data_IF_336329960179
#
_entry.id   IF_336329960179
#
_cell.length_a   1.000
_cell.length_b   1.000
_cell.length_c   1.000
_cell.angle_alpha   90.00
_cell.angle_beta   90.00
_cell.angle_gamma   90.00
#
_symmetry.space_group_name_H-M   'P 1'
#
loop_
_entity.id
_entity.type
_entity.pdbx_description
1 polymer ?
#
# COMPACT_ATOMS: atom_id res chain seq x y z
N UNK A 1 42.68 24.39 -4.04
CA UNK A 1 42.36 24.93 -2.91
C UNK A 1 41.34 26.23 -3.13
N UNK A 2 41.22 27.45 -4.21
CA UNK A 2 40.40 28.42 -4.59
C UNK A 2 38.68 27.85 -4.73
N UNK A 3 38.65 26.73 -4.77
CA UNK A 3 36.97 26.56 -5.24
C UNK A 3 36.08 26.11 -3.81
N UNK A 4 36.85 25.89 -2.59
CA UNK A 4 36.06 25.80 -1.31
C UNK A 4 34.91 26.92 -0.52
N UNK A 5 35.21 27.88 -1.37
CA UNK A 5 33.93 29.01 -1.24
C UNK A 5 32.39 28.33 -1.50
N UNK A 6 32.57 27.41 -2.32
CA UNK A 6 31.28 26.94 -2.63
C UNK A 6 30.17 26.54 -1.34
N UNK A 7 31.26 26.45 -0.33
CA UNK A 7 29.79 25.65 1.42
C UNK A 7 29.69 26.97 1.68
N UNK A 8 29.03 28.09 1.30
CA UNK A 8 28.72 29.14 2.08
C UNK A 8 27.47 29.07 3.01
N UNK A 9 26.72 27.31 3.11
CA UNK A 9 25.98 27.35 3.78
C UNK A 9 26.13 25.60 4.69
N UNK A 10 25.60 25.22 5.63
CA UNK A 10 25.76 23.61 6.36
C UNK A 10 25.06 22.98 5.16
N UNK A 11 23.57 23.52 4.51
CA UNK A 11 23.07 22.54 3.24
C UNK A 11 23.64 22.57 1.88
N UNK A 12 24.85 23.17 1.84
CA UNK A 12 25.33 22.92 0.19
C UNK A 12 26.44 22.24 1.23
N UNK A 13 26.79 22.04 2.19
CA UNK A 13 27.92 20.82 2.56
C UNK A 13 27.20 19.79 2.15
N UNK A 14 25.65 19.79 3.11
CA UNK A 14 24.73 18.08 2.74
C UNK A 14 24.60 17.58 1.54
N UNK A 15 24.18 19.04 0.95
CA UNK A 15 23.95 18.47 -1.23
C UNK A 15 25.18 17.91 -1.65
N UNK A 16 26.46 18.82 -1.33
CA UNK A 16 27.65 17.86 -1.80
C UNK A 16 28.11 16.73 -1.36
N UNK A 17 27.87 16.46 -0.05
CA UNK A 17 27.60 15.27 0.72
C UNK A 17 27.17 14.09 -0.27
N UNK A 18 25.31 14.69 -0.06
CA UNK A 18 24.76 13.53 -1.03
C UNK A 18 25.44 12.99 -2.78
N UNK A 19 25.67 14.27 -2.94
CA UNK A 19 25.95 13.69 -4.27
C UNK A 19 27.28 13.23 -4.84
N UNK A 20 28.05 13.51 -3.32
CA UNK A 20 28.87 12.76 -3.61
C UNK A 20 28.89 11.00 -3.62
N UNK A 21 27.93 11.00 -2.51
CA UNK A 21 27.85 9.66 -2.48
C UNK A 21 26.63 8.93 -3.34
N UNK A 22 25.81 9.45 -4.05
CA UNK A 22 25.45 9.09 -5.42
C UNK A 22 26.34 8.74 -6.41
N UNK A 23 27.01 9.50 -6.77
CA UNK A 23 28.51 9.60 -7.44
C UNK A 23 28.92 8.40 -7.38
N UNK A 24 29.38 7.94 -6.25
CA UNK A 24 30.20 6.69 -5.70
C UNK A 24 29.50 5.47 -5.86
N UNK A 25 28.05 4.98 -4.86
CA UNK A 25 26.83 4.07 -5.74
C UNK A 25 26.49 4.03 -7.00
N UNK A 26 26.53 5.19 -8.03
CA UNK A 26 26.63 5.17 -9.35
C UNK A 26 28.00 4.26 -9.80
N UNK A 27 29.29 4.73 -10.11
CA UNK A 27 30.30 4.11 -10.48
C UNK A 27 30.29 2.50 -9.57
N UNK A 28 29.81 2.25 -8.87
CA UNK A 28 30.25 1.30 -7.92
C UNK A 28 28.91 0.47 -8.80
N UNK A 29 27.63 0.53 -8.98
CA UNK A 29 27.09 0.27 -9.40
C UNK A 29 27.11 -0.08 -11.10
N UNK A 30 28.16 0.60 -11.97
CA UNK A 30 28.42 0.67 -13.36
C UNK A 30 29.61 -0.47 -13.33
N UNK A 31 30.56 -0.87 -12.09
CA UNK A 31 31.15 -1.34 -12.04
C UNK A 31 30.80 -3.26 -12.00
N UNK A 32 29.85 -3.31 -11.25
CA UNK A 32 29.03 -5.07 -10.59
C UNK A 32 28.42 -5.05 -12.09
N UNK A 33 27.58 -3.96 -13.03
CA UNK A 33 27.18 -4.44 -14.02
C UNK A 33 27.74 -4.71 -15.08
N UNK A 34 28.74 -4.22 -14.80
CA UNK A 34 30.28 -4.67 -16.22
C UNK A 34 30.58 -6.02 -16.21
N UNK A 35 30.24 -6.53 -14.99
CA UNK A 35 30.66 -8.10 -14.46
C UNK A 35 29.69 -8.78 -15.16
N UNK A 36 28.46 -8.45 -15.32
CA UNK A 36 26.81 -9.05 -16.00
C UNK A 36 26.66 -8.97 -17.53
N UNK A 37 27.65 -8.74 -18.17
CA UNK A 37 28.16 -8.95 -19.75
C UNK A 37 26.62 -9.10 -20.66
N UNK A 38 25.63 -10.16 -19.99
CA UNK A 38 24.82 -11.06 -21.11
C UNK A 38 23.32 -10.07 -19.86
N UNK A 39 23.72 -9.76 -19.27
CA UNK A 39 22.12 -8.47 -18.22
C UNK A 39 21.27 -8.00 -19.34
N UNK A 40 20.45 -7.88 -19.89
CA UNK A 40 19.97 -6.92 -20.83
C UNK A 40 18.59 -6.82 -20.44
N UNK A 41 17.89 -7.07 -19.19
CA UNK A 41 16.70 -6.42 -18.29
C UNK A 41 16.98 -6.72 -17.25
N UNK A 42 16.33 -5.57 -16.22
CA UNK A 42 16.31 -5.85 -14.54
C UNK A 42 14.79 -5.56 -14.52
N UNK A 43 14.04 -6.77 -13.85
CA UNK A 43 12.61 -6.15 -13.21
C UNK A 43 12.87 -5.92 -11.75
N UNK A 44 12.06 -4.87 -11.62
CA UNK A 44 12.24 -4.28 -10.05
C UNK A 44 10.67 -4.31 -9.58
N UNK A 45 10.45 -5.41 -8.46
CA UNK A 45 8.90 -5.47 -7.76
C UNK A 45 8.88 -4.29 -7.28
N UNK A 46 9.53 -3.76 -6.33
CA UNK A 46 9.53 -2.48 -5.66
C UNK A 46 9.82 -1.33 -6.11
N UNK A 47 8.66 -0.71 -6.70
CA UNK A 47 9.26 0.77 -7.97
C UNK A 47 9.70 2.26 -7.21
N UNK A 48 9.10 2.22 -5.82
CA UNK A 48 8.92 3.55 -5.07
C UNK A 48 10.55 3.76 -4.22
N UNK A 49 11.20 2.35 -3.88
CA UNK A 49 12.19 2.67 -2.75
C UNK A 49 13.43 1.88 -3.30
N UNK A 50 13.06 1.62 -4.72
CA UNK A 50 14.61 1.50 -5.28
C UNK A 50 15.72 2.79 -5.81
N UNK A 51 17.20 2.11 -5.65
CA UNK A 51 18.11 3.18 -5.60
C UNK A 51 17.86 3.97 -6.96
N UNK A 52 17.86 5.03 -7.49
CA UNK A 52 17.54 5.48 -8.50
C UNK A 52 19.31 5.69 -9.35
N UNK A 53 20.05 5.92 -8.63
CA UNK A 53 21.38 5.59 -8.85
C UNK A 53 22.25 4.81 -9.24
N UNK A 54 21.06 3.10 -9.55
CA UNK A 54 20.88 1.95 -10.00
C UNK A 54 20.28 1.88 -11.20
N UNK A 55 19.53 2.23 -11.32
CA UNK A 55 18.44 2.57 -12.29
C UNK A 55 19.15 3.50 -13.35
N UNK A 56 20.19 4.74 -13.30
CA UNK A 56 20.65 5.22 -14.01
C UNK A 56 21.64 4.50 -14.77
N UNK A 57 22.71 3.52 -13.69
CA UNK A 57 23.67 2.83 -14.56
C UNK A 57 23.05 1.69 -15.07
N UNK A 58 21.91 1.41 -14.97
CA UNK A 58 21.24 0.23 -16.16
C UNK A 58 21.52 0.62 -16.88
N UNK A 59 20.74 2.46 -17.31
CA UNK A 59 20.28 2.77 -18.73
C UNK A 59 21.40 3.51 -19.29
N UNK A 60 22.73 3.94 -18.51
CA UNK A 60 24.00 4.14 -18.81
C UNK A 60 24.42 2.86 -19.82
N UNK A 61 24.23 1.62 -19.22
CA UNK A 61 24.34 0.05 -20.32
C UNK A 61 23.78 -0.02 -21.01
N UNK A 62 22.85 0.57 -21.37
CA UNK A 62 21.68 0.11 -22.18
C UNK A 62 21.05 -1.54 -21.62
N UNK A 63 20.83 -1.35 -20.68
CA UNK A 63 19.90 -2.68 -20.02
C UNK A 63 18.52 -2.03 -19.60
N UNK A 64 17.43 -2.66 -20.24
CA UNK A 64 16.24 -2.04 -20.00
C UNK A 64 15.46 -2.46 -18.70
N UNK A 65 15.38 -1.23 -17.75
CA UNK A 65 14.79 -1.56 -16.30
C UNK A 65 12.98 -1.51 -16.62
N UNK A 66 12.35 -2.58 -16.27
CA UNK A 66 10.63 -2.75 -15.84
C UNK A 66 10.59 -2.46 -14.29
N UNK A 67 9.68 -1.71 -13.95
CA UNK A 67 8.90 -1.67 -12.79
C UNK A 67 7.65 -2.20 -13.06
N UNK A 68 6.94 -2.73 -12.11
CA UNK A 68 5.45 -2.72 -11.92
C UNK A 68 4.99 -1.57 -10.49
N UNK A 69 3.93 -0.91 -10.72
CA UNK A 69 3.07 -0.15 -9.70
C UNK A 69 2.88 -1.00 -8.63
N UNK A 70 3.69 -0.64 -7.39
CA UNK A 70 3.11 -1.86 -6.66
C UNK A 70 1.89 -1.38 -5.40
N UNK A 71 1.95 -0.06 -5.44
CA UNK A 71 0.34 0.63 -5.12
C UNK A 71 -0.40 1.49 -6.20
N UNK A 72 -2.05 1.75 -6.24
CA UNK A 72 -2.45 2.53 -6.98
C UNK A 72 -2.38 4.03 -6.00
N UNK A 73 -1.99 4.02 -5.01
CA UNK A 73 -1.63 5.71 -4.33
C UNK A 73 -0.25 5.48 -4.39
N UNK A 74 0.32 6.75 -4.99
CA UNK A 74 1.27 7.52 -4.96
C UNK A 74 1.26 8.80 -3.99
N UNK A 75 2.33 8.44 -2.84
CA UNK A 75 2.13 9.57 -2.01
C UNK A 75 3.08 10.45 -2.19
N UNK A 76 3.14 11.76 -2.24
CA UNK A 76 3.51 12.88 -2.83
C UNK A 76 5.06 13.35 -2.62
N UNK A 77 5.47 12.42 -1.22
CA UNK A 77 7.10 12.40 -1.26
C UNK A 77 8.05 11.75 -1.96
N UNK A 78 7.08 10.64 -2.74
CA UNK A 78 8.63 9.77 -2.68
C UNK A 78 8.28 10.46 -4.31
N UNK A 79 10.44 10.77 -4.71
CA UNK A 79 11.17 11.06 -5.83
C UNK A 79 10.42 10.36 -7.13
N UNK A 80 10.33 11.43 -7.93
CA UNK A 80 9.94 10.86 -9.45
C UNK A 80 11.05 9.39 -9.73
N UNK A 81 10.41 8.92 -10.42
CA UNK A 81 10.81 7.86 -10.85
C UNK A 81 11.19 7.46 -12.25
N UNK A 82 12.43 6.72 -12.35
CA UNK A 82 13.35 6.68 -14.04
C UNK A 82 12.77 5.10 -14.50
N UNK A 83 12.43 4.57 -15.34
CA UNK A 83 12.42 3.36 -15.33
C UNK A 83 12.18 3.20 -17.13
N UNK A 84 12.41 2.40 -17.87
CA UNK A 84 12.54 2.14 -19.34
C UNK A 84 11.22 1.78 -19.53
N UNK A 85 10.46 0.76 -18.55
CA UNK A 85 8.98 0.64 -18.81
C UNK A 85 8.36 0.46 -17.54
N UNK A 86 6.99 0.77 -17.28
CA UNK A 86 6.28 1.09 -16.18
C UNK A 86 5.66 0.19 -16.22
N UNK A 87 4.91 -0.83 -15.34
CA UNK A 87 3.73 -1.40 -15.41
C UNK A 87 2.49 -0.94 -14.69
N UNK A 88 1.84 -0.19 -15.31
CA UNK A 88 0.84 0.42 -14.25
C UNK A 88 -0.60 -0.52 -14.25
N UNK A 89 -1.40 0.13 -13.00
CA UNK A 89 -2.36 -0.41 -12.45
C UNK A 89 -3.59 -0.39 -13.11
N UNK A 90 -3.49 1.16 -13.80
CA UNK A 90 -4.60 1.29 -15.21
C UNK A 90 -4.03 2.14 -15.72
N UNK A 91 -5.18 3.01 -16.93
CA UNK A 91 -4.80 3.64 -17.83
C UNK A 91 -5.02 5.46 -17.25
N UNK A 92 -5.75 5.02 -16.25
CA UNK A 92 -5.51 6.67 -15.24
C UNK A 92 -4.51 7.47 -14.69
N UNK A 93 -3.48 5.85 -14.69
CA UNK A 93 -1.94 6.50 -14.26
C UNK A 93 -1.22 6.95 -14.87
N UNK A 94 -1.32 6.74 -16.07
CA UNK A 94 -0.38 7.23 -16.90
C UNK A 94 -0.02 9.08 -17.08
N UNK A 95 -1.06 9.87 -16.86
CA UNK A 95 -0.88 11.06 -16.98
C UNK A 95 -0.41 11.52 -15.67
N UNK A 96 -0.87 10.92 -14.73
CA UNK A 96 -0.69 11.27 -13.04
C UNK A 96 0.54 11.43 -13.53
N UNK A 97 1.03 10.04 -13.74
CA UNK A 97 2.83 9.86 -13.33
C UNK A 97 3.47 10.90 -14.48
N UNK A 98 2.88 11.19 -15.55
CA UNK A 98 3.53 11.89 -16.04
C UNK A 98 3.74 13.39 -15.57
N UNK A 99 2.24 13.96 -14.99
CA UNK A 99 2.75 15.00 -14.68
C UNK A 99 3.29 15.16 -12.84
N UNK A 100 3.81 14.24 -12.83
CA UNK A 100 4.45 14.25 -11.03
C UNK A 100 6.10 14.28 -11.51
N UNK A 101 6.55 13.69 -13.08
CA UNK A 101 7.78 13.90 -13.37
C UNK A 101 8.21 12.50 -13.35
N UNK A 102 7.17 11.49 -13.63
CA UNK A 102 8.04 10.25 -14.09
C UNK A 102 8.59 9.81 -15.40
N UNK A 103 9.91 9.69 -15.42
CA UNK A 103 10.68 9.76 -16.63
C UNK A 103 10.64 7.93 -16.62
N UNK A 104 9.77 7.75 -17.81
CA UNK A 104 9.32 6.16 -18.78
C UNK A 104 9.45 6.51 -19.81
N UNK A 105 10.26 5.74 -20.51
CA UNK A 105 9.79 5.16 -22.07
C UNK A 105 8.54 5.08 -22.45
N UNK A 106 8.29 3.90 -21.17
CA UNK A 106 7.13 3.55 -21.98
C UNK A 106 5.67 3.02 -20.55
N UNK A 107 4.41 3.46 -20.54
CA UNK A 107 3.72 3.12 -19.97
C UNK A 107 3.07 1.87 -20.11
N UNK A 108 2.44 0.57 -19.40
CA UNK A 108 2.07 -0.77 -19.84
C UNK A 108 1.25 -0.67 -18.92
N UNK A 109 -0.34 -1.01 -19.47
CA UNK A 109 -1.54 -0.84 -17.92
C UNK A 109 -1.46 -2.68 -18.47
N UNK A 110 -1.23 -2.64 -16.83
CA UNK A 110 -0.98 -4.58 -16.57
C UNK A 110 -2.74 -4.59 -15.79
N UNK A 111 -3.05 -3.63 -14.65
CA UNK A 111 -4.19 -3.43 -13.61
C UNK A 111 -2.64 -3.93 -12.37
N UNK A 112 -3.64 -4.14 -11.39
CA UNK A 112 -2.93 -4.98 -9.76
C UNK A 112 -2.77 -6.38 -10.42
N UNK A 113 -1.56 -7.00 -10.40
CA UNK A 113 -1.64 -8.69 -10.41
C UNK A 113 -1.87 -9.26 -9.48
N UNK A 114 -1.34 -8.78 -7.98
CA UNK A 114 -2.27 -9.30 -7.16
C UNK A 114 -4.07 -9.35 -6.78
N UNK A 115 -4.22 -8.60 -7.28
CA UNK A 115 -6.36 -8.88 -7.39
C UNK A 115 -6.49 -10.36 -7.78
N UNK A 116 -5.35 -11.06 -8.48
CA UNK A 116 -5.47 -12.18 -9.13
C UNK A 116 -5.34 -13.57 -7.92
N UNK A 117 -4.71 -13.39 -6.90
CA UNK A 117 -4.94 -14.15 -5.54
C UNK A 117 -5.96 -13.99 -4.91
N UNK A 118 -6.84 -12.81 -5.49
CA UNK A 118 -8.41 -12.94 -4.74
C UNK A 118 -9.33 -13.95 -5.78
N UNK A 119 -8.76 -13.80 -6.91
CA UNK A 119 -10.07 -14.68 -7.74
C UNK A 119 -9.80 -15.76 -8.22
N UNK A 120 -8.34 -16.25 -7.62
CA UNK A 120 -7.76 -17.79 -7.24
C UNK A 120 -8.47 -18.35 -6.26
N UNK A 121 -8.29 -17.30 -5.27
CA UNK A 121 -9.03 -18.37 -3.27
C UNK A 121 -10.27 -18.24 -3.43
N UNK A 122 -11.06 -18.42 -4.94
CA UNK A 122 -12.50 -18.64 -4.80
C UNK A 122 -12.55 -20.32 -5.02
N UNK A 123 -11.71 -20.57 -5.39
CA UNK A 123 -11.64 -21.93 -5.37
C UNK A 123 -10.86 -23.27 -4.70
N UNK A 124 -10.09 -22.59 -3.16
CA UNK A 124 -9.59 -22.86 -2.25
C UNK A 124 -10.06 -22.28 -1.13
N UNK A 125 -11.79 -23.54 -0.87
CA UNK A 125 -12.20 -22.91 0.61
C UNK A 125 -11.40 -23.63 1.53
N UNK A 126 -10.72 -22.87 2.24
CA UNK A 126 -10.10 -23.07 3.28
C UNK A 126 -11.22 -23.38 4.62
N UNK A 127 -10.77 -24.46 5.51
CA UNK A 127 -11.61 -24.53 6.37
C UNK A 127 -11.89 -23.18 7.31
N UNK A 128 -10.72 -22.59 7.65
CA UNK A 128 -10.55 -21.74 8.18
C UNK A 128 -11.56 -21.01 7.90
N UNK A 129 -12.21 -20.66 6.58
CA UNK A 129 -13.85 -19.63 6.00
C UNK A 129 -15.21 -20.21 6.50
N UNK A 130 -14.67 -21.49 6.90
CA UNK A 130 -16.07 -22.29 6.96
C UNK A 130 -17.09 -21.15 7.73
N UNK A 131 -16.54 -20.70 8.84
CA UNK A 131 -17.49 -19.64 10.34
C UNK A 131 -18.10 -18.80 9.11
N UNK A 132 -17.89 -18.32 8.04
CA UNK A 132 -18.19 -17.00 7.42
C UNK A 132 -18.98 -17.09 6.08
N UNK A 133 -18.66 -18.90 6.06
CA UNK A 133 -19.14 -19.50 4.70
C UNK A 133 -20.89 -19.58 5.17
N UNK A 134 -20.99 -20.12 6.59
CA UNK A 134 -21.89 -20.40 7.51
C UNK A 134 -23.00 -19.10 7.54
N UNK A 135 -22.34 -18.24 7.83
CA UNK A 135 -23.13 -16.32 8.28
C UNK A 135 -23.92 -16.22 6.86
N UNK A 136 -22.23 -16.56 5.75
CA UNK A 136 -23.07 -15.64 4.24
C UNK A 136 -24.68 -16.41 4.05
N UNK A 137 -25.17 -17.54 4.47
CA UNK A 137 -26.43 -18.27 4.53
C UNK A 137 -27.57 -17.56 5.05
N UNK A 138 -27.31 -16.47 5.92
CA UNK A 138 -28.27 -15.98 6.37
C UNK A 138 -28.40 -14.45 6.66
N UNK A 139 -26.79 -14.26 6.60
CA UNK A 139 -25.97 -12.18 6.17
C UNK A 139 -25.47 -12.07 5.31
N UNK A 140 -25.41 -11.14 4.70
CA UNK A 140 -24.12 -10.05 3.91
C UNK A 140 -23.46 -10.16 4.64
N UNK A 141 -21.81 -10.79 4.41
CA UNK A 141 -20.48 -10.49 4.61
C UNK A 141 -19.69 -9.03 4.15
N UNK A 142 -20.02 -8.27 5.27
CA UNK A 142 -18.54 -6.98 5.22
C UNK A 142 -17.32 -7.14 5.72
N UNK A 143 -16.41 -7.30 5.18
CA UNK A 143 -14.87 -7.35 5.61
C UNK A 143 -14.18 -5.39 5.72
N UNK A 144 -13.69 -5.49 7.05
CA UNK A 144 -13.47 -3.92 7.15
C UNK A 144 -11.82 -3.57 7.35
N UNK A 145 -11.18 -3.30 6.58
CA UNK A 145 -9.78 -3.25 6.86
C UNK A 145 -9.41 -1.64 7.32
N UNK A 146 -9.26 -1.74 8.52
CA UNK A 146 -8.00 -1.04 9.26
C UNK A 146 -6.84 -1.02 8.87
N UNK A 147 -6.41 0.53 9.16
CA UNK A 147 -5.10 0.93 9.39
C UNK A 147 -3.99 0.12 10.20
N UNK A 148 -2.39 0.23 9.86
CA UNK A 148 -1.47 0.22 10.46
C UNK A 148 -1.39 1.07 11.76
N UNK A 149 -1.32 0.80 13.33
CA UNK A 149 -1.54 1.77 13.96
C UNK A 149 0.49 2.34 14.21
N UNK A 150 0.67 3.61 14.01
CA UNK A 150 1.57 4.58 13.96
C UNK A 150 1.26 5.09 15.29
N UNK A 151 2.24 5.22 16.03
CA UNK A 151 1.94 6.57 17.14
C UNK A 151 2.25 7.91 16.38
N UNK A 152 0.91 8.88 16.75
CA UNK A 152 1.12 9.92 16.28
C UNK A 152 2.05 10.80 16.28
N UNK A 153 3.36 10.80 16.75
CA UNK A 153 4.59 11.12 16.52
C UNK A 153 4.89 10.47 15.29
N UNK A 154 5.48 9.26 14.89
CA UNK A 154 5.84 8.29 14.31
C UNK A 154 5.23 9.36 12.57
N UNK A 155 3.71 9.49 12.55
CA UNK A 155 2.91 10.06 11.70
C UNK A 155 3.08 11.08 11.63
N UNK A 156 3.42 12.23 12.43
CA UNK A 156 3.40 13.64 12.34
C UNK A 156 5.18 14.20 11.26
N UNK A 157 5.83 12.90 11.79
CA UNK A 157 7.12 13.37 10.79
C UNK A 157 8.08 12.65 9.77
N UNK A 158 6.74 11.92 9.45
CA UNK A 158 6.82 11.11 7.90
C UNK A 158 5.85 10.62 7.24
N UNK A 159 4.54 11.12 7.42
CA UNK A 159 3.36 10.90 6.84
C UNK A 159 2.30 12.16 6.63
N UNK A 160 2.75 12.98 7.57
CA UNK A 160 1.63 14.59 7.22
C UNK A 160 0.52 14.07 8.36
N UNK A 161 -0.20 15.05 8.05
CA UNK A 161 -1.98 14.58 9.09
C UNK A 161 -2.51 13.21 8.24
N UNK A 162 -1.44 12.20 7.46
CA UNK A 162 -2.88 11.46 6.89
C UNK A 162 -2.65 10.42 7.38
N UNK A 163 -3.63 10.25 8.47
CA UNK A 163 -4.86 8.90 8.75
C UNK A 163 -4.35 8.05 9.39
N UNK A 164 -3.02 7.82 9.44
CA UNK A 164 -1.92 6.09 10.45
C UNK A 164 -2.66 6.41 11.90
N UNK A 165 -3.15 7.61 12.23
CA UNK A 165 -2.94 7.46 14.01
C UNK A 165 -3.78 6.66 14.51
N UNK A 166 -3.41 6.10 15.75
CA UNK A 166 -4.12 5.33 16.93
C UNK A 166 -5.71 5.78 17.04
N UNK A 167 -6.23 7.05 17.07
CA UNK A 167 -7.03 7.67 17.00
C UNK A 167 -8.07 6.89 15.76
N UNK A 168 -7.60 7.10 14.41
CA UNK A 168 -8.71 7.34 13.22
C UNK A 168 -8.64 5.26 13.23
N UNK A 169 -8.11 4.68 13.93
CA UNK A 169 -8.13 3.27 14.03
C UNK A 169 -9.52 3.29 15.22
N UNK A 170 -9.43 3.65 15.97
CA UNK A 170 -10.06 3.95 16.94
C UNK A 170 -11.87 3.83 16.23
N UNK A 171 -11.58 5.44 15.97
CA UNK A 171 -12.69 5.86 15.09
C UNK A 171 -13.31 5.11 13.78
N UNK A 172 -12.60 4.36 12.94
CA UNK A 172 -12.92 3.25 12.27
C UNK A 172 -14.06 1.94 13.18
N UNK A 173 -13.20 1.51 13.95
CA UNK A 173 -13.82 0.51 14.78
C UNK A 173 -14.88 0.89 15.08
N UNK A 174 -15.14 2.34 16.51
CA UNK A 174 -16.87 2.41 16.23
C UNK A 174 -17.69 2.83 15.40
N UNK A 175 -16.87 3.67 14.03
CA UNK A 175 -17.96 3.86 12.84
C UNK A 175 -18.88 2.49 12.35
N UNK A 176 -17.80 1.55 12.42
CA UNK A 176 -18.37 -0.26 11.86
C UNK A 176 -19.39 -0.52 13.20
N UNK A 177 -18.95 -0.49 14.22
CA UNK A 177 -19.95 -0.91 14.99
C UNK A 177 -21.17 -0.18 14.98
N UNK A 178 -21.12 1.54 14.96
CA UNK A 178 -22.66 1.60 14.78
C UNK A 178 -23.13 1.50 13.47
N UNK A 179 -22.91 0.83 12.27
CA UNK A 179 -23.24 0.30 11.57
C UNK A 179 -23.57 -1.24 11.52
N UNK A 180 -23.49 -2.10 12.45
CA UNK A 180 -23.35 -3.25 12.71
C UNK A 180 -24.58 -3.06 13.68
N UNK A 181 -25.14 -2.07 14.47
CA UNK A 181 -26.10 -1.73 15.30
C UNK A 181 -27.07 -1.17 14.14
N UNK A 182 -26.78 -0.52 13.13
CA UNK A 182 -27.62 -0.11 11.79
C UNK A 182 -28.33 -1.33 11.53
N UNK A 183 -27.34 -1.94 10.68
CA UNK A 183 -27.72 -3.06 9.84
C UNK A 183 -27.66 -4.52 10.13
N UNK A 184 -28.77 -5.08 10.66
CA UNK A 184 -28.54 -6.61 11.38
C UNK A 184 -28.44 -7.52 10.60
N UNK A 185 -28.87 -7.30 9.11
CA UNK A 185 -28.60 -8.10 7.94
C UNK A 185 -27.38 -8.46 7.61
N UNK A 186 -26.14 -7.45 7.91
CA UNK A 186 -24.93 -7.65 8.07
C UNK A 186 -24.15 -8.18 8.62
N UNK A 187 -23.22 -8.76 8.06
CA UNK A 187 -22.01 -9.12 9.34
C UNK A 187 -20.32 -8.68 9.02
N UNK A 188 -19.97 -8.06 10.02
CA UNK A 188 -18.85 -7.15 9.56
C UNK A 188 -17.58 -8.16 10.57
N UNK A 189 -16.96 -8.22 9.71
CA UNK A 189 -15.24 -8.49 10.15
C UNK A 189 -14.49 -7.69 10.11
N UNK A 190 -14.07 -7.15 11.30
CA UNK A 190 -13.36 -6.08 11.22
C UNK A 190 -11.52 -6.46 11.34
N UNK A 191 -10.44 -5.92 10.36
CA UNK A 191 -9.16 -7.03 9.99
C UNK A 191 -7.94 -5.08 10.11
N UNK A 192 -6.97 -5.22 11.54
CA UNK A 192 -6.00 -4.49 11.50
C UNK A 192 -5.20 -5.10 10.34
N UNK A 193 -4.10 -4.38 9.71
CA UNK A 193 -2.95 -4.51 9.24
C UNK A 193 -1.51 -5.58 9.54
N UNK A 194 -1.71 -4.85 11.17
CA UNK A 194 -0.56 -6.08 12.37
C UNK A 194 -1.95 -6.13 13.06
N UNK A 195 -1.10 -7.39 14.01
CA UNK A 195 -1.93 -8.32 14.81
C UNK A 195 -1.85 -7.47 16.17
N UNK A 196 -0.93 -6.40 17.02
CA UNK A 196 -0.61 -5.68 18.12
C UNK A 196 -1.84 -4.56 17.44
N UNK A 197 -2.16 -4.23 16.41
CA UNK A 197 -3.03 -2.81 16.18
C UNK A 197 -4.36 -3.03 17.04
N UNK A 198 -4.79 -4.50 17.62
CA UNK A 198 -5.97 -4.90 18.85
C UNK A 198 -5.66 -3.57 19.92
N UNK A 199 -4.40 -3.58 20.37
CA UNK A 199 -4.15 -3.39 21.78
C UNK A 199 -4.00 -1.61 21.98
N UNK A 200 -4.35 -1.10 20.40
CA UNK A 200 -5.25 0.43 20.30
C UNK A 200 -6.28 0.42 20.19
N UNK A 201 -6.85 -0.27 20.64
CA UNK A 201 -8.98 0.04 20.66
C UNK A 201 -8.71 -0.27 22.30
N UNK A 202 -9.55 0.81 22.69
CA UNK A 202 -9.73 0.94 24.25
C UNK A 202 -10.46 -0.03 24.64
N UNK A 203 -10.43 -0.62 25.88
CA UNK A 203 -10.95 -2.01 26.69
C UNK A 203 -12.74 -2.11 26.20
N UNK A 204 -13.27 -0.79 26.43
CA UNK A 204 -14.56 -0.65 26.32
C UNK A 204 -15.58 -0.64 25.50
N UNK A 205 -14.61 -0.38 23.71
CA UNK A 205 -14.73 -0.75 22.89
C UNK A 205 -14.70 -1.94 22.27
N UNK A 206 -13.77 -2.46 22.98
CA UNK A 206 -14.22 -4.29 22.03
C UNK A 206 -14.55 -5.14 23.13
N UNK A 207 -15.23 -4.15 23.99
CA UNK A 207 -16.25 -5.32 25.09
C UNK A 207 -17.37 -5.41 24.18
N UNK A 208 -17.95 -3.65 23.65
CA UNK A 208 -18.93 -3.49 22.96
C UNK A 208 -19.37 -4.46 21.85
N UNK A 209 -17.73 -4.61 21.18
CA UNK A 209 -18.00 -5.30 19.77
C UNK A 209 -18.24 -6.33 20.33
N UNK A 210 -17.31 -6.91 21.25
CA UNK A 210 -17.10 -8.62 21.46
C UNK A 210 -19.00 -9.25 21.64
N UNK A 211 -19.55 -8.43 22.49
CA UNK A 211 -20.74 -8.56 23.18
C UNK A 211 -22.15 -7.96 21.73
N UNK A 212 -21.67 -8.08 20.70
CA UNK A 212 -22.53 -8.01 19.77
C UNK A 212 -22.63 -9.05 18.43
N UNK A 213 -23.11 -9.68 17.99
CA UNK A 213 -23.70 -11.06 17.04
C UNK A 213 -23.12 -10.94 15.73
N UNK A 214 -23.31 -9.83 15.12
CA UNK A 214 -22.84 -9.11 14.17
C UNK A 214 -21.71 -8.27 13.82
N UNK A 215 -20.97 -8.24 14.33
CA UNK A 215 -19.48 -7.20 14.33
C UNK A 215 -18.59 -8.57 15.28
N UNK A 216 -17.51 -9.11 14.39
CA UNK A 216 -16.32 -8.99 15.19
C UNK A 216 -14.97 -8.70 14.55
N UNK A 217 -14.06 -8.26 15.49
CA UNK A 217 -12.50 -8.24 15.05
C UNK A 217 -11.55 -9.66 14.86
N UNK A 218 -11.34 -9.81 13.97
CA UNK A 218 -10.49 -11.07 13.62
C UNK A 218 -8.76 -10.78 12.98
N UNK A 219 -8.11 -10.93 13.70
CA UNK A 219 -6.89 -10.02 13.53
C UNK A 219 -5.79 -11.48 13.46
N UNK A 220 -6.24 -12.95 13.50
CA UNK A 220 -5.25 -13.92 13.65
C UNK A 220 -5.11 -13.94 11.92
N UNK A 221 -3.54 -13.45 11.44
CA UNK A 221 -3.15 -13.35 10.29
C UNK A 221 -2.44 -14.87 9.75
N UNK A 222 -2.27 -15.65 10.58
CA UNK A 222 -1.23 -16.71 10.44
C UNK A 222 -2.73 -17.51 9.75
N UNK A 223 -3.73 -17.69 10.41
CA UNK A 223 -4.62 -18.78 10.30
C UNK A 223 -5.71 -18.51 9.18
N UNK A 224 -5.85 -16.88 8.65
CA UNK A 224 -6.78 -17.06 7.73
C UNK A 224 -6.47 -15.75 6.93
N UNK A 225 -5.95 -15.67 5.42
CA UNK A 225 -5.24 -14.96 4.73
C UNK A 225 -6.29 -14.03 4.50
N UNK A 226 -6.14 -12.95 4.47
CA UNK A 226 -6.76 -11.51 4.07
C UNK A 226 -7.55 -11.21 2.34
N UNK A 227 -6.62 -12.31 1.44
CA UNK A 227 -7.40 -12.77 0.38
C UNK A 227 -8.27 -13.35 -0.19
N UNK A 228 -8.07 -14.67 1.08
CA UNK A 228 -9.79 -16.00 1.24
C UNK A 228 -10.79 -14.69 1.93
N UNK A 229 -10.53 -14.01 2.98
CA UNK A 229 -11.26 -13.31 3.82
C UNK A 229 -12.17 -12.50 2.37
N UNK A 230 -11.15 -11.80 1.49
CA UNK A 230 -12.19 -10.84 0.46
C UNK A 230 -12.59 -11.67 -0.38
N UNK A 231 -11.89 -12.93 -0.85
CA UNK A 231 -12.89 -13.81 -1.92
C UNK A 231 -14.07 -14.29 -1.65
N UNK A 232 -14.18 -14.49 -0.48
CA UNK A 232 -15.78 -14.83 0.01
C UNK A 232 -16.53 -13.61 0.47
N UNK A 233 -16.27 -12.32 0.93
CA UNK A 233 -17.17 -11.24 0.75
C UNK A 233 -17.95 -10.93 0.31
N UNK A 234 -18.72 -9.93 0.52
CA UNK A 234 -19.62 -9.34 -0.11
C UNK A 234 -19.85 -7.91 -0.42
N UNK A 235 -18.98 -7.12 0.34
CA UNK A 235 -18.82 -5.68 0.97
C UNK A 235 -17.00 -5.95 1.00
N UNK A 236 -16.73 -4.78 0.90
CA UNK A 236 -15.31 -4.42 1.42
C UNK A 236 -15.49 -2.94 1.96
N UNK A 237 -14.99 -3.04 3.07
CA UNK A 237 -14.97 -0.97 3.33
C UNK A 237 -13.42 -1.25 3.90
N UNK A 238 -12.83 0.08 3.70
CA UNK A 238 -11.43 0.43 3.96
C UNK A 238 -11.12 1.41 3.89
N UNK A 239 -9.82 1.87 4.28
CA UNK A 239 -9.35 3.38 4.27
C UNK A 239 -8.16 3.02 3.44
N UNK A 240 -7.62 3.59 2.61
CA UNK A 240 -6.47 3.85 1.71
C UNK A 240 -5.73 2.37 1.81
N UNK A 241 -5.78 1.29 1.22
CA UNK A 241 -4.77 0.56 2.00
C UNK A 241 -5.12 -0.52 0.57
N UNK A 242 -3.37 -0.75 -0.10
CA UNK A 242 -3.21 -1.97 -1.16
C UNK A 242 -4.44 -3.05 -1.03
N UNK A 243 -4.80 -3.41 -0.30
CA UNK A 243 -5.74 -4.20 -0.19
C UNK A 243 -7.04 -4.44 -0.93
N UNK A 244 -7.49 -2.96 -0.41
CA UNK A 244 -8.84 -2.49 -1.06
C UNK A 244 -9.12 -2.60 -1.91
N UNK A 245 -7.50 -1.53 -2.97
CA UNK A 245 -7.54 -1.20 -4.66
C UNK A 245 -7.68 -3.09 -5.28
N UNK A 246 -6.56 -3.65 -4.99
CA UNK A 246 -6.77 -5.06 -5.20
C UNK A 246 -8.49 -5.69 -5.00
N UNK A 247 -9.29 -5.70 -3.84
CA UNK A 247 -10.52 -6.36 -4.37
C UNK A 247 -11.69 -5.02 -5.06
N UNK A 248 -11.18 -4.11 -5.47
CA UNK A 248 -11.62 -3.22 -6.14
C UNK A 248 -11.98 -3.83 -7.42
N UNK A 249 -10.30 -4.37 -8.05
CA UNK A 249 -9.74 -4.72 -9.06
C UNK A 249 -10.05 -6.12 -9.34
N UNK A 250 -10.51 -6.76 -8.20
CA UNK A 250 -11.08 -8.53 -8.37
C UNK A 250 -12.54 -8.41 -8.69
N UNK A 251 -13.01 -7.19 -8.46
CA UNK A 251 -14.76 -6.71 -8.88
C UNK A 251 -15.84 -6.57 -7.68
N UNK A 252 -15.18 -6.88 -6.18
CA UNK A 252 -15.50 -6.62 -5.12
C UNK A 252 -16.32 -4.80 -5.18
N UNK A 253 -17.39 -5.30 -4.35
CA UNK A 253 -17.72 -3.92 -3.76
C UNK A 253 -17.73 -3.23 -2.83
N UNK A 254 -16.72 -2.08 -3.19
CA UNK A 254 -15.76 -1.20 -2.63
C UNK A 254 -16.62 0.14 -1.46
N UNK A 255 -16.15 0.44 -0.49
CA UNK A 255 -16.46 1.31 0.37
C UNK A 255 -15.50 2.09 0.82
N UNK A 256 -14.93 3.05 0.20
CA UNK A 256 -13.98 3.64 0.85
C UNK A 256 -14.02 4.85 2.20
N UNK A 257 -13.56 4.40 3.27
CA UNK A 257 -13.64 4.92 4.87
C UNK A 257 -13.21 6.17 4.48
N UNK A 258 -12.94 7.24 4.18
CA UNK A 258 -12.60 8.71 4.87
C UNK A 258 -13.10 9.62 6.08
N UNK A 259 -12.48 9.28 7.11
CA UNK A 259 -13.26 10.17 7.97
C UNK A 259 -12.18 11.53 8.38
N UNK A 260 -11.54 11.86 7.05
CA UNK A 260 -10.47 13.02 7.23
C UNK A 260 -10.33 13.85 6.33
N UNK A 261 -11.49 13.95 5.45
CA UNK A 261 -11.67 14.70 4.06
C UNK A 261 -10.35 14.48 3.15
N UNK A 262 -9.77 13.59 2.90
CA UNK A 262 -8.35 13.04 2.28
C UNK A 262 -8.71 12.82 0.88
N UNK A 263 -10.10 12.19 0.67
CA UNK A 263 -10.26 12.47 -0.90
C UNK A 263 -10.62 13.48 -1.19
N UNK A 264 -11.18 14.28 -0.85
CA UNK A 264 -11.95 15.87 -1.08
C UNK A 264 -10.63 16.73 -1.59
N UNK A 265 -9.51 16.33 -0.94
CA UNK A 265 -7.92 17.33 -1.46
C UNK A 265 -7.54 16.64 -2.53
N UNK A 266 -8.09 15.32 -3.32
CA UNK A 266 -7.41 14.67 -4.45
C UNK A 266 -7.86 14.92 -6.07
#
# INVERSE_FOLDING_TARGET
IKNLYIFKSLQNFFLFYTLLLFRYRFIRSLNILNQLRQLKVIYVHYDTLFPQFFLLACDTKGITTISSQERADHYNFYSPLFYGKYLTAGQGFHDIFKQRGYLCEEFINIGLPRSNLIKNSNNIVNKNCEKYIKIKKSKKLVLCFGLFPADDFEVGSFLGEYGTSIRSNVDFARSMLIMAKKFQNLYFVIRFKATHAINSIPSKLLLEIKNKENIEINNNLKSLNSYELVSISDIVIGKYTTIVEESMSAGKKIIFYDNENYLSSL
#
